data_IF_965317226313
#
_entry.id   IF_965317226313
#
_cell.length_a   1.000
_cell.length_b   1.000
_cell.length_c   1.000
_cell.angle_alpha   90.00
_cell.angle_beta   90.00
_cell.angle_gamma   90.00
#
_symmetry.space_group_name_H-M   'P 1'
#
loop_
_entity.id
_entity.type
_entity.pdbx_description
1 polymer ?
#
# COMPACT_ATOMS: atom_id res chain seq x y z
N UNK A 1 -58.55 -8.93 25.85
CA UNK A 1 -59.29 -8.51 25.00
C UNK A 1 -58.09 -7.94 24.17
N UNK A 2 -58.20 -8.65 22.46
CA UNK A 2 -57.81 -8.14 21.44
C UNK A 2 -55.98 -7.94 21.52
N UNK A 3 -55.10 -8.49 20.75
CA UNK A 3 -55.23 -9.68 19.49
C UNK A 3 -54.72 -8.41 18.69
N UNK A 4 -53.49 -8.28 18.37
CA UNK A 4 -53.16 -8.38 16.34
C UNK A 4 -51.45 -8.57 16.14
N UNK A 5 -51.91 -9.21 15.69
CA UNK A 5 -50.81 -10.70 15.38
C UNK A 5 -50.07 -10.29 13.78
N UNK A 6 -48.67 -10.75 13.02
CA UNK A 6 -48.47 -10.83 11.89
C UNK A 6 -47.10 -10.93 12.65
N UNK A 7 -46.26 -12.16 12.29
CA UNK A 7 -45.93 -13.48 10.66
C UNK A 7 -45.63 -12.36 9.45
N UNK A 8 -44.94 -13.07 9.02
CA UNK A 8 -44.15 -14.27 8.63
C UNK A 8 -42.80 -12.92 7.87
N UNK A 9 -41.37 -13.54 7.59
CA UNK A 9 -41.24 -14.91 7.19
C UNK A 9 -39.45 -15.42 7.66
N UNK A 10 -39.08 -16.74 7.70
CA UNK A 10 -37.99 -16.91 7.53
C UNK A 10 -37.64 -17.11 6.20
N UNK A 11 -36.69 -16.99 5.60
CA UNK A 11 -36.17 -17.09 4.21
C UNK A 11 -34.43 -17.59 4.51
N UNK A 12 -33.97 -18.96 5.01
CA UNK A 12 -32.73 -19.45 4.76
C UNK A 12 -32.18 -19.23 3.22
N UNK A 13 -31.27 -18.18 3.43
CA UNK A 13 -29.96 -18.78 2.05
C UNK A 13 -28.83 -19.51 2.49
N UNK A 14 -29.14 -20.82 1.78
CA UNK A 14 -28.00 -21.83 1.62
C UNK A 14 -26.31 -21.50 1.13
N UNK A 15 -25.87 -21.39 0.96
CA UNK A 15 -24.09 -21.21 0.05
C UNK A 15 -24.43 -21.72 -1.00
N UNK A 16 -23.99 -21.16 -2.15
CA UNK A 16 -23.78 -21.21 -3.55
C UNK A 16 -22.44 -21.91 -3.26
N UNK A 17 -22.15 -23.27 -3.56
CA UNK A 17 -20.71 -23.81 -4.07
C UNK A 17 -21.34 -23.96 -5.62
N UNK A 18 -19.60 -23.35 -6.01
CA UNK A 18 -19.22 -23.47 -7.69
C UNK A 18 -18.10 -24.66 -7.44
N UNK A 19 -18.74 -25.59 -8.00
CA UNK A 19 -17.85 -26.39 -8.60
C UNK A 19 -17.68 -26.00 -10.05
N UNK A 20 -16.10 -25.58 -10.26
CA UNK A 20 -16.47 -26.15 -11.73
C UNK A 20 -15.30 -26.71 -12.58
N UNK A 21 -14.90 -27.98 -12.88
CA UNK A 21 -14.27 -28.46 -13.08
C UNK A 21 -14.37 -28.29 -14.96
N UNK A 22 -13.20 -28.03 -15.05
CA UNK A 22 -13.15 -27.84 -16.70
C UNK A 22 -11.81 -27.90 -17.38
N UNK A 23 -11.35 -28.93 -17.53
CA UNK A 23 -9.64 -29.36 -18.05
C UNK A 23 -10.06 -28.44 -19.50
N UNK A 24 -9.09 -28.08 -20.12
CA UNK A 24 -8.28 -28.59 -21.32
C UNK A 24 -6.99 -27.67 -21.90
N UNK A 25 -6.21 -28.83 -21.71
CA UNK A 25 -4.58 -28.88 -22.61
C UNK A 25 -4.87 -27.93 -23.50
N UNK A 26 -4.23 -27.16 -24.43
CA UNK A 26 -3.86 -27.40 -25.46
C UNK A 26 -2.14 -26.53 -25.72
N UNK A 27 -0.94 -27.09 -25.36
CA UNK A 27 0.15 -26.95 -25.85
C UNK A 27 0.65 -26.16 -27.21
N UNK A 28 1.46 -25.08 -27.54
CA UNK A 28 2.46 -25.50 -28.65
C UNK A 28 3.30 -24.41 -28.52
N UNK A 29 4.29 -24.29 -29.36
CA UNK A 29 5.33 -23.53 -28.59
C UNK A 29 5.95 -22.34 -29.51
N UNK A 30 6.71 -21.23 -29.17
CA UNK A 30 7.57 -20.86 -30.15
C UNK A 30 8.58 -19.95 -29.27
N UNK A 31 9.66 -19.85 -29.11
CA UNK A 31 11.14 -19.15 -29.28
C UNK A 31 10.96 -17.78 -29.45
N UNK A 32 11.51 -16.77 -28.93
CA UNK A 32 11.83 -15.30 -29.40
C UNK A 32 12.55 -15.05 -28.30
N UNK A 33 14.34 -15.08 -28.73
CA UNK A 33 15.54 -14.44 -28.53
C UNK A 33 15.52 -12.80 -29.08
N UNK A 34 14.94 -11.74 -28.03
CA UNK A 34 15.56 -10.80 -28.39
C UNK A 34 16.39 -9.92 -27.62
N UNK A 35 17.75 -9.23 -27.27
CA UNK A 35 18.57 -9.01 -26.23
C UNK A 35 18.15 -7.71 -26.14
N UNK A 36 19.16 -7.32 -24.62
CA UNK A 36 19.33 -6.46 -23.54
C UNK A 36 19.20 -5.32 -24.33
N UNK A 37 18.84 -4.33 -24.41
CA UNK A 37 19.13 -2.72 -24.30
C UNK A 37 18.79 -1.84 -22.88
N UNK A 38 19.66 -1.60 -21.82
CA UNK A 38 19.20 -0.89 -21.08
C UNK A 38 19.68 0.81 -21.81
N UNK A 39 18.93 1.46 -21.55
CA UNK A 39 18.43 2.99 -22.21
C UNK A 39 17.90 3.62 -20.97
N UNK A 40 19.17 4.36 -20.50
CA UNK A 40 18.26 5.37 -19.15
C UNK A 40 18.35 6.74 -20.19
N UNK A 41 17.12 7.11 -20.14
CA UNK A 41 16.52 8.22 -20.45
C UNK A 41 16.30 9.35 -19.31
N UNK A 42 17.48 10.28 -19.02
CA UNK A 42 16.93 11.32 -18.45
C UNK A 42 15.72 12.55 -19.08
N UNK A 43 15.06 12.83 -18.41
CA UNK A 43 13.68 13.49 -18.77
C UNK A 43 14.28 14.78 -18.21
N UNK A 44 14.43 15.69 -18.65
CA UNK A 44 14.69 17.11 -18.53
C UNK A 44 13.38 17.52 -19.07
N UNK A 45 12.38 18.22 -17.79
CA UNK A 45 10.96 18.89 -18.36
C UNK A 45 11.46 19.83 -18.20
N UNK A 46 11.24 21.18 -18.89
CA UNK A 46 11.15 22.44 -18.75
C UNK A 46 9.52 22.54 -18.43
N UNK A 47 9.37 23.84 -17.62
CA UNK A 47 8.33 24.46 -17.23
C UNK A 47 8.22 25.56 -17.55
N UNK A 48 7.49 26.11 -18.42
CA UNK A 48 6.70 27.49 -18.96
C UNK A 48 6.50 27.84 -18.12
N UNK A 49 6.87 28.86 -17.45
CA UNK A 49 5.60 30.35 -16.49
C UNK A 49 5.02 30.78 -17.44
N UNK A 50 3.82 31.12 -17.18
CA UNK A 50 3.30 32.48 -17.85
C UNK A 50 1.55 32.24 -16.61
N UNK A 51 1.40 33.15 -15.64
CA UNK A 51 1.64 34.57 -15.63
C UNK A 51 0.00 34.68 -15.29
N UNK A 52 -0.10 34.86 -13.71
CA UNK A 52 -1.85 34.83 -13.26
C UNK A 52 -2.25 35.79 -12.16
N UNK A 53 -1.05 36.21 -12.09
CA UNK A 53 -1.05 37.45 -10.67
C UNK A 53 -0.82 39.01 -10.85
N UNK A 54 -1.45 39.59 -11.94
CA UNK A 54 -1.65 41.19 -11.63
C UNK A 54 -2.52 41.75 -11.13
N UNK A 55 -3.49 40.81 -10.88
CA UNK A 55 -5.13 41.53 -10.29
C UNK A 55 -5.95 41.65 -9.20
N UNK A 56 -4.75 41.43 -7.97
CA UNK A 56 -5.65 41.90 -6.90
C UNK A 56 -4.18 42.32 -5.94
N UNK A 57 -4.04 43.88 -6.18
CA UNK A 57 -3.45 44.71 -4.54
C UNK A 57 -4.27 45.88 -5.11
N UNK A 58 -5.36 45.89 -4.63
CA UNK A 58 -6.17 47.21 -4.33
C UNK A 58 -7.33 46.94 -3.54
N UNK A 59 -7.02 47.29 -2.25
CA UNK A 59 -8.02 47.52 -1.05
C UNK A 59 -9.15 47.39 -0.73
N UNK A 60 -8.88 46.10 0.48
CA UNK A 60 -9.52 46.78 1.56
C UNK A 60 -9.47 46.31 3.07
N UNK A 61 -8.89 47.11 3.46
CA UNK A 61 -8.62 46.53 5.33
C UNK A 61 -10.25 46.54 6.14
N UNK A 62 -10.42 45.47 6.74
CA UNK A 62 -11.17 45.94 8.02
C UNK A 62 -11.67 44.31 8.50
N UNK A 63 -10.75 43.66 9.65
CA UNK A 63 -11.86 42.86 10.83
C UNK A 63 -11.51 41.66 10.86
N UNK A 64 -10.95 41.11 11.70
CA UNK A 64 -11.14 39.89 12.71
C UNK A 64 -11.34 38.48 12.51
N UNK A 65 -10.09 37.86 11.90
CA UNK A 65 -10.21 36.31 12.39
C UNK A 65 -8.64 35.74 12.71
N UNK A 66 -7.89 35.57 13.81
CA UNK A 66 -6.91 34.91 13.68
C UNK A 66 -6.53 33.81 13.15
N UNK A 67 -6.22 34.12 11.75
CA UNK A 67 -5.76 33.20 10.93
C UNK A 67 -4.19 32.94 11.33
N UNK A 68 -4.21 32.18 11.82
CA UNK A 68 -2.83 31.90 11.91
C UNK A 68 -1.85 31.35 10.47
N UNK A 69 -1.78 32.51 9.82
CA UNK A 69 -0.59 32.81 8.92
C UNK A 69 0.83 32.19 9.17
N UNK A 70 0.81 31.07 8.91
CA UNK A 70 2.14 30.52 9.08
C UNK A 70 3.03 31.41 7.75
N UNK A 71 4.68 31.97 8.13
CA UNK A 71 4.96 32.42 7.57
C UNK A 71 5.62 31.75 6.45
N UNK A 72 4.74 32.10 5.43
CA UNK A 72 5.64 31.25 3.98
C UNK A 72 7.19 31.18 4.17
N UNK A 73 7.82 30.08 4.65
CA UNK A 73 9.17 29.85 4.25
C UNK A 73 9.27 29.21 3.21
N UNK A 74 10.90 29.86 2.85
CA UNK A 74 10.99 29.54 1.45
C UNK A 74 10.77 27.98 0.66
N UNK A 75 10.61 28.05 -0.01
CA UNK A 75 10.81 26.45 -0.84
C UNK A 75 12.48 25.95 -0.45
N UNK A 76 12.91 25.72 0.75
CA UNK A 76 13.61 24.53 0.98
C UNK A 76 13.21 23.20 0.31
N UNK A 77 14.02 23.17 -0.64
CA UNK A 77 14.03 21.78 -1.44
C UNK A 77 13.79 20.80 -0.35
N UNK A 78 12.48 20.47 0.42
CA UNK A 78 12.16 19.44 1.16
C UNK A 78 12.84 18.33 0.28
N UNK A 79 14.24 18.06 0.91
CA UNK A 79 14.76 16.70 0.20
C UNK A 79 13.56 15.57 0.59
N UNK A 80 12.87 14.78 -0.52
CA UNK A 80 12.21 13.90 -0.21
C UNK A 80 13.15 12.47 0.76
N UNK A 81 12.47 12.14 1.76
CA UNK A 81 13.46 11.42 2.44
C UNK A 81 13.90 10.30 1.79
N UNK A 82 15.30 9.81 1.54
CA UNK A 82 15.70 8.76 0.71
C UNK A 82 14.82 7.37 1.34
N UNK A 83 15.12 6.31 0.36
CA UNK A 83 14.32 4.89 0.67
C UNK A 83 15.14 4.15 1.54
N UNK A 84 14.80 4.04 3.10
CA UNK A 84 15.29 3.01 3.72
C UNK A 84 15.43 1.44 3.38
N UNK A 85 16.21 0.87 3.42
CA UNK A 85 16.60 -0.45 3.62
C UNK A 85 17.33 -0.96 4.55
N UNK A 86 17.05 -1.67 5.87
CA UNK A 86 17.64 -2.34 6.41
C UNK A 86 17.10 -3.45 6.52
N UNK A 87 18.14 -5.19 7.41
CA UNK A 87 17.68 -5.98 8.13
C UNK A 87 16.81 -5.98 8.94
N UNK A 88 15.31 -6.36 9.05
CA UNK A 88 14.43 -6.06 10.05
C UNK A 88 14.82 -7.60 11.06
N UNK A 89 15.23 -8.77 10.54
CA UNK A 89 15.26 -10.17 11.43
C UNK A 89 16.25 -10.78 10.16
N UNK A 90 17.17 -11.58 11.05
CA UNK A 90 17.98 -12.09 10.64
C UNK A 90 17.86 -13.80 11.77
N UNK A 91 17.92 -15.05 11.03
CA UNK A 91 17.33 -16.45 11.62
C UNK A 91 18.65 -17.36 10.88
N UNK A 92 19.11 -18.55 11.05
CA UNK A 92 19.83 -19.36 11.10
C UNK A 92 18.80 -20.78 10.90
N UNK A 93 18.53 -21.09 9.37
CA UNK A 93 18.22 -22.46 9.60
C UNK A 93 18.64 -24.02 9.97
N UNK A 94 18.00 -24.68 10.58
CA UNK A 94 18.70 -26.30 10.48
C UNK A 94 19.59 -26.38 9.55
N UNK A 95 19.52 -26.04 8.18
CA UNK A 95 21.19 -26.45 7.31
C UNK A 95 22.30 -25.70 7.05
N UNK A 96 22.10 -24.55 8.11
CA UNK A 96 23.34 -23.33 8.40
C UNK A 96 22.67 -22.58 6.90
N UNK A 97 21.99 -22.21 6.54
CA UNK A 97 21.37 -20.97 5.15
C UNK A 97 20.85 -20.10 6.47
N UNK A 98 21.50 -18.92 6.21
CA UNK A 98 20.86 -17.63 7.13
C UNK A 98 19.95 -17.07 6.29
N UNK A 99 18.67 -16.51 7.06
CA UNK A 99 17.69 -15.52 6.05
C UNK A 99 17.81 -14.34 6.94
N UNK A 100 17.44 -13.83 5.81
CA UNK A 100 17.41 -12.00 6.16
C UNK A 100 16.00 -11.58 5.83
N UNK A 101 15.08 -11.46 6.86
CA UNK A 101 14.07 -10.41 6.36
C UNK A 101 14.35 -9.38 5.89
N UNK A 102 14.07 -8.43 5.15
CA UNK A 102 14.91 -6.98 4.39
C UNK A 102 13.43 -5.96 4.84
N UNK A 103 13.33 -4.74 4.95
CA UNK A 103 12.39 -3.87 4.80
C UNK A 103 13.05 -2.30 4.22
N UNK A 104 11.66 -2.91 2.92
CA UNK A 104 12.52 -1.52 2.62
C UNK A 104 11.44 -0.25 2.22
N UNK A 105 11.40 0.87 2.11
CA UNK A 105 10.42 1.96 2.21
C UNK A 105 10.29 2.37 0.72
N UNK A 106 10.80 2.16 -0.18
CA UNK A 106 10.82 3.09 -1.28
C UNK A 106 11.50 2.50 -2.49
N UNK A 107 11.24 0.79 -2.43
CA UNK A 107 11.99 -0.02 -3.48
C UNK A 107 11.15 0.23 -4.65
N UNK A 108 11.12 -0.41 -6.06
CA UNK A 108 10.51 -1.06 -7.35
C UNK A 108 10.09 -1.79 -7.00
N UNK A 109 8.59 -2.17 -7.12
CA UNK A 109 8.14 -3.38 -6.58
C UNK A 109 7.76 -4.18 -8.46
N UNK A 110 8.13 -5.00 -8.14
CA UNK A 110 8.05 -5.67 -9.83
C UNK A 110 6.70 -6.31 -9.73
N UNK A 111 5.77 -5.93 -10.53
CA UNK A 111 4.21 -6.32 -10.66
C UNK A 111 3.74 -7.90 -10.81
N UNK A 112 4.56 -8.62 -11.25
CA UNK A 112 4.74 -10.21 -11.34
C UNK A 112 5.02 -10.84 -9.80
N UNK A 113 5.79 -10.19 -9.22
CA UNK A 113 6.64 -10.80 -7.60
C UNK A 113 4.46 -9.82 -6.76
N UNK A 114 4.60 -9.31 -7.18
CA UNK A 114 3.16 -8.44 -6.21
C UNK A 114 1.85 -9.53 -6.46
N UNK A 115 1.62 -9.71 -7.79
CA UNK A 115 0.57 -10.34 -7.95
C UNK A 115 0.49 -12.07 -7.53
N UNK A 116 1.68 -12.38 -7.94
CA UNK A 116 2.19 -13.86 -7.37
C UNK A 116 2.00 -14.02 -5.58
N UNK A 117 2.09 -12.53 -4.42
CA UNK A 117 1.84 -12.67 -3.53
C UNK A 117 0.76 -12.36 -2.90
N UNK A 118 -0.30 -11.46 -3.72
CA UNK A 118 -1.85 -11.15 -4.09
C UNK A 118 -2.80 -12.50 -4.15
N UNK A 119 -2.10 -13.55 -5.23
CA UNK A 119 -2.47 -15.07 -5.32
C UNK A 119 -2.19 -15.56 -4.13
N UNK A 120 -1.06 -15.64 -3.54
CA UNK A 120 -1.11 -16.36 -2.31
C UNK A 120 -1.95 -15.64 -0.75
N UNK A 121 -2.20 -14.59 -0.73
CA UNK A 121 -3.13 -13.96 -0.03
C UNK A 121 -4.78 -14.62 -0.51
N UNK A 122 -4.81 -15.08 -1.40
CA UNK A 122 -6.10 -14.90 -1.91
C UNK A 122 -6.87 -14.41 -2.38
N UNK A 123 -6.34 -13.09 -2.84
CA UNK A 123 -6.91 -11.94 -3.45
C UNK A 123 -6.87 -11.94 -4.84
N UNK A 124 -8.33 -11.37 -5.38
CA UNK A 124 -8.33 -11.70 -7.04
C UNK A 124 -7.53 -10.75 -7.93
N UNK A 125 -6.58 -11.28 -9.12
CA UNK A 125 -5.80 -10.55 -9.95
C UNK A 125 -6.19 -9.25 -10.07
N UNK A 126 -6.01 -8.46 -10.42
CA UNK A 126 -5.92 -7.25 -10.80
C UNK A 126 -5.07 -6.87 -12.99
N UNK A 127 -5.93 -6.18 -13.21
CA UNK A 127 -4.64 -5.82 -14.32
C UNK A 127 -3.31 -5.07 -14.21
N UNK A 128 -2.28 -5.76 -14.60
CA UNK A 128 -1.17 -5.55 -14.14
C UNK A 128 -0.81 -4.04 -14.52
N UNK A 129 -0.92 -3.37 -15.56
CA UNK A 129 -0.86 -2.10 -15.92
C UNK A 129 -1.77 -1.50 -14.93
N UNK A 130 -2.71 -1.27 -14.50
CA UNK A 130 -3.67 -0.35 -13.94
C UNK A 130 -2.79 -1.01 -11.97
N UNK A 131 -2.35 -1.75 -11.55
CA UNK A 131 -1.09 -2.51 -10.63
C UNK A 131 -0.26 -1.73 -11.13
N UNK A 132 0.62 -1.42 -11.56
CA UNK A 132 1.69 -0.48 -12.05
C UNK A 132 1.56 0.78 -11.41
N UNK A 133 0.39 1.22 -12.54
CA UNK A 133 -0.24 2.67 -12.16
C UNK A 133 -0.42 2.92 -10.88
N UNK A 134 -1.05 2.05 -10.14
CA UNK A 134 -1.07 2.02 -8.59
C UNK A 134 0.09 1.98 -7.48
N UNK A 135 1.02 1.35 -8.20
CA UNK A 135 2.11 1.66 -7.26
C UNK A 135 2.42 2.72 -7.47
N UNK A 136 2.46 3.05 -8.82
CA UNK A 136 3.83 4.87 -9.51
C UNK A 136 2.92 5.57 -8.78
N UNK A 137 1.58 5.50 -8.34
CA UNK A 137 0.95 6.78 -7.89
C UNK A 137 0.87 6.58 -6.47
N UNK A 138 1.03 5.76 -5.84
CA UNK A 138 1.32 5.40 -4.28
C UNK A 138 2.73 6.60 -3.88
N UNK A 139 2.00 7.27 -2.51
CA UNK A 139 2.84 8.18 -1.89
C UNK A 139 4.20 7.04 -0.85
N UNK A 140 3.76 6.15 -0.66
CA UNK A 140 4.54 5.33 -0.07
C UNK A 140 4.08 3.77 -0.40
N UNK A 141 5.07 2.51 -0.92
CA UNK A 141 5.61 1.69 -1.01
C UNK A 141 6.10 0.67 -0.03
N UNK A 142 5.94 0.24 1.15
CA UNK A 142 7.16 -0.53 2.31
C UNK A 142 6.90 -2.30 1.57
N UNK A 143 8.26 -2.73 1.85
CA UNK A 143 8.46 -4.09 1.30
C UNK A 143 9.25 -4.67 2.46
N UNK A 144 8.67 -6.18 2.03
CA UNK A 144 9.47 -6.80 3.32
C UNK A 144 10.33 -7.82 2.32
N UNK A 145 11.18 -8.19 1.82
CA UNK A 145 12.05 -9.27 1.21
C UNK A 145 12.71 -9.93 1.96
N UNK A 146 12.41 -11.44 1.68
CA UNK A 146 13.57 -12.76 2.19
C UNK A 146 14.60 -12.80 1.66
N UNK A 147 15.31 -13.16 1.66
CA UNK A 147 16.96 -13.24 1.39
C UNK A 147 17.68 -14.56 1.95
N UNK A 148 17.91 -15.85 1.66
CA UNK A 148 18.58 -16.67 1.78
C UNK A 148 20.14 -16.86 1.11
N UNK A 149 20.73 -17.17 2.46
CA UNK A 149 22.63 -17.05 2.01
C UNK A 149 23.19 -18.26 2.90
N UNK A 150 23.47 -19.69 1.15
CA UNK A 150 24.14 -20.24 2.12
C UNK A 150 25.63 -20.35 2.01
N UNK A 151 26.00 -21.20 3.26
CA UNK A 151 27.36 -20.72 3.47
C UNK A 151 28.69 -21.28 2.06
N UNK A 152 28.90 -20.49 1.66
CA UNK A 152 29.83 -20.55 0.73
C UNK A 152 29.05 -20.11 -0.70
N UNK A 153 28.39 -19.78 -0.67
CA UNK A 153 27.91 -19.17 -1.92
C UNK A 153 28.22 -17.61 -2.03
N UNK A 154 28.39 -17.03 -3.55
CA UNK A 154 28.04 -15.29 -4.02
C UNK A 154 26.93 -15.07 -3.61
N UNK A 155 26.77 -14.06 -2.92
CA UNK A 155 25.37 -13.62 -2.28
C UNK A 155 24.66 -13.49 -3.52
N UNK A 156 23.58 -14.42 -3.97
CA UNK A 156 22.59 -14.08 -5.10
C UNK A 156 21.24 -13.34 -4.64
N UNK A 157 21.54 -12.45 -5.18
CA UNK A 157 20.99 -10.93 -5.01
C UNK A 157 18.95 -11.22 -4.95
N UNK A 158 18.88 -12.74 -4.81
CA UNK A 158 17.30 -13.29 -5.33
C UNK A 158 16.47 -12.77 -4.06
N UNK A 159 16.06 -11.26 -4.13
CA UNK A 159 15.14 -11.20 -3.04
C UNK A 159 13.79 -11.47 -3.30
N UNK A 160 13.09 -12.21 -2.27
CA UNK A 160 11.85 -13.16 -2.38
C UNK A 160 10.60 -11.79 -1.68
N UNK A 161 10.07 -11.14 -2.52
CA UNK A 161 8.77 -10.35 -1.62
C UNK A 161 8.06 -11.25 -1.05
N UNK A 162 7.75 -11.07 0.16
CA UNK A 162 6.95 -11.86 0.97
C UNK A 162 6.16 -11.13 2.10
N UNK A 163 6.22 -9.57 1.60
CA UNK A 163 5.06 -8.50 2.29
C UNK A 163 4.91 -7.08 1.72
N UNK A 164 3.97 -6.45 1.48
CA UNK A 164 3.67 -4.94 1.18
C UNK A 164 2.84 -4.23 2.08
N UNK A 165 3.59 -3.06 1.87
CA UNK A 165 1.96 -2.37 2.48
C UNK A 165 1.98 -0.36 1.67
N UNK A 166 1.26 -0.34 1.20
CA UNK A 166 0.70 1.01 0.38
C UNK A 166 -0.12 1.89 1.25
N UNK A 167 0.62 3.03 0.70
CA UNK A 167 0.01 4.45 1.16
C UNK A 167 -0.20 5.74 0.16
N UNK A 168 -1.54 5.69 0.15
CA UNK A 168 -1.56 7.39 -1.01
C UNK A 168 -1.50 8.80 0.39
N UNK A 169 -1.46 9.43 -0.24
CA UNK A 169 -1.31 10.50 0.06
C UNK A 169 -1.71 11.87 -0.57
N UNK A 170 -2.69 13.20 0.24
CA UNK A 170 -2.24 14.30 -0.89
C UNK A 170 -1.09 15.19 -0.11
N UNK A 171 0.06 14.19 0.33
CA UNK A 171 1.52 15.12 0.33
C UNK A 171 1.71 15.86 1.62
N UNK A 172 -0.02 16.39 2.07
CA UNK A 172 -0.07 17.25 3.79
C UNK A 172 -0.54 17.29 4.45
N UNK A 173 -2.09 16.54 4.64
CA UNK A 173 -2.80 16.17 5.47
C UNK A 173 -2.98 14.57 6.03
N UNK A 174 -3.31 14.23 5.10
CA UNK A 174 -4.16 13.01 4.65
C UNK A 174 -3.32 12.10 3.92
N UNK A 175 -3.10 10.54 5.07
CA UNK A 175 -2.90 9.25 4.12
C UNK A 175 -3.77 8.51 4.60
N UNK A 176 -4.03 6.95 3.27
CA UNK A 176 -4.61 6.08 3.49
C UNK A 176 -4.11 5.17 3.44
N UNK A 177 -3.99 3.77 4.16
CA UNK A 177 -2.83 2.53 3.72
C UNK A 177 -3.93 1.87 3.18
N UNK A 178 -4.26 1.05 2.13
CA UNK A 178 -4.43 0.57 1.38
C UNK A 178 -4.59 -0.89 1.20
N UNK A 179 -3.34 -1.53 1.07
CA UNK A 179 -2.86 -2.84 0.40
C UNK A 179 -1.70 -2.99 1.75
N UNK A 180 -1.95 -4.32 2.47
CA UNK A 180 -1.28 -4.52 3.70
C UNK A 180 -1.46 -6.22 3.00
N UNK A 181 0.01 -6.76 2.82
CA UNK A 181 -0.11 -8.31 3.07
C UNK A 181 1.22 -9.08 3.21
N UNK A 182 0.79 -9.92 3.80
CA UNK A 182 2.47 -10.86 4.17
C UNK A 182 2.25 -12.32 3.75
N UNK A 183 3.23 -12.93 3.02
CA UNK A 183 2.88 -14.37 2.48
C UNK A 183 2.56 -15.40 3.89
N UNK A 184 1.65 -15.90 3.66
CA UNK A 184 1.43 -16.71 4.40
C UNK A 184 2.14 -17.87 5.43
N UNK A 185 3.29 -17.74 4.83
CA UNK A 185 4.25 -19.00 5.50
C UNK A 185 5.34 -17.94 6.71
N UNK A 186 4.85 -16.24 6.50
CA UNK A 186 5.37 -15.41 7.15
C UNK A 186 4.69 -14.98 7.82
N UNK A 187 3.60 -15.50 8.42
CA UNK A 187 2.46 -14.57 9.05
C UNK A 187 2.68 -15.36 10.75
N UNK A 188 2.14 -14.49 11.68
CA UNK A 188 1.95 -15.06 13.09
C UNK A 188 3.68 -14.63 13.33
N UNK A 189 4.46 -14.44 13.16
CA UNK A 189 5.91 -13.53 13.13
C UNK A 189 5.93 -12.13 13.18
N UNK A 190 5.06 -11.04 13.54
CA UNK A 190 4.89 -10.27 13.71
C UNK A 190 5.36 -8.82 12.62
N UNK A 191 5.33 -9.49 11.43
CA UNK A 191 5.64 -8.81 10.55
C UNK A 191 5.30 -8.02 9.80
N UNK A 192 3.33 -7.98 9.74
CA UNK A 192 2.22 -7.23 10.01
C UNK A 192 2.41 -5.75 10.34
N UNK A 193 2.05 -6.12 11.62
CA UNK A 193 2.93 -5.30 12.64
C UNK A 193 4.12 -4.65 12.04
N UNK A 194 5.17 -4.37 12.07
CA UNK A 194 6.11 -3.97 11.60
C UNK A 194 6.35 -3.29 10.24
N UNK A 195 5.62 -3.49 9.31
CA UNK A 195 5.43 -3.24 8.38
C UNK A 195 4.55 -1.58 8.60
N UNK A 196 3.28 -1.99 9.30
CA UNK A 196 2.41 -0.78 9.67
C UNK A 196 3.21 0.44 10.40
N UNK A 197 4.04 -0.16 11.16
CA UNK A 197 4.54 0.80 12.37
C UNK A 197 5.87 1.64 11.54
N UNK A 198 6.24 0.40 10.55
CA UNK A 198 7.47 1.61 9.61
C UNK A 198 6.63 2.52 9.13
N UNK A 199 5.65 2.53 8.33
CA UNK A 199 4.56 3.46 7.21
C UNK A 199 4.25 4.24 7.80
N UNK A 200 3.80 4.25 9.24
CA UNK A 200 3.22 5.31 10.24
C UNK A 200 4.15 6.26 11.15
N UNK A 201 5.42 5.61 10.91
CA UNK A 201 6.36 6.42 11.07
C UNK A 201 7.18 7.72 10.34
N UNK A 202 7.01 6.84 8.84
CA UNK A 202 7.69 7.66 8.15
C UNK A 202 6.62 8.55 7.88
N UNK A 203 5.21 8.31 7.70
CA UNK A 203 4.03 9.53 7.48
C UNK A 203 4.06 10.36 8.43
N UNK A 204 4.41 10.15 9.82
CA UNK A 204 4.49 11.26 10.68
C UNK A 204 5.94 11.82 10.78
N UNK A 205 6.99 11.49 10.10
CA UNK A 205 8.18 11.97 9.63
C UNK A 205 8.08 13.25 8.46
N UNK A 206 6.61 12.93 7.90
CA UNK A 206 6.74 13.69 6.53
C UNK A 206 5.75 14.56 7.28
N UNK A 207 5.14 14.91 8.32
CA UNK A 207 4.17 15.84 9.08
C UNK A 207 3.25 15.32 8.27
N UNK A 208 2.53 14.23 7.76
CA UNK A 208 1.49 13.76 7.66
C UNK A 208 0.64 13.16 9.09
N UNK A 209 -0.33 13.95 9.74
CA UNK A 209 -0.87 13.21 10.75
C UNK A 209 -2.11 12.74 10.98
N UNK A 210 -2.95 12.71 9.89
CA UNK A 210 -4.80 12.22 9.58
C UNK A 210 -4.29 10.67 8.49
N UNK A 211 -3.88 9.60 9.49
CA UNK A 211 -3.27 8.09 8.97
C UNK A 211 -4.85 7.67 9.58
N UNK A 212 -5.38 6.97 7.75
CA UNK A 212 -6.34 6.21 7.93
C UNK A 212 -6.50 4.96 7.18
N UNK A 213 -7.05 3.70 7.43
CA UNK A 213 -7.36 2.73 6.52
C UNK A 213 -8.89 2.07 6.52
N UNK A 214 -8.80 1.07 5.98
CA UNK A 214 -9.83 0.25 5.61
C UNK A 214 -9.53 -0.76 6.33
N UNK A 215 -10.42 -1.70 7.09
CA UNK A 215 -10.18 -2.91 7.65
C UNK A 215 -11.20 -3.80 7.73
N UNK A 216 -11.07 -5.26 7.33
CA UNK A 216 -12.02 -5.94 7.55
C UNK A 216 -12.42 -6.34 8.79
N UNK A 217 -13.54 -6.71 9.41
CA UNK A 217 -14.35 -7.60 10.41
C UNK A 217 -12.84 -8.61 10.97
N UNK A 218 -12.37 -8.72 10.44
CA UNK A 218 -11.42 -10.44 11.22
C UNK A 218 -9.64 -9.69 11.23
N UNK A 219 -9.58 -8.10 11.08
CA UNK A 219 -8.22 -7.81 11.53
C UNK A 219 -8.34 -6.46 12.15
N UNK A 220 -10.16 -5.79 12.61
CA UNK A 220 -10.01 -4.60 13.18
C UNK A 220 -9.10 -4.76 14.76
N UNK A 221 -9.12 -5.71 15.38
CA UNK A 221 -8.68 -5.78 16.72
C UNK A 221 -7.03 -5.53 16.37
N UNK A 222 -6.02 -6.26 15.39
CA UNK A 222 -5.12 -6.31 15.20
C UNK A 222 -4.25 -4.46 15.04
N UNK A 223 -5.72 -3.84 14.16
CA UNK A 223 -5.29 -2.48 13.79
C UNK A 223 -5.76 -1.59 15.09
N UNK A 224 -6.26 -1.91 15.97
CA UNK A 224 -6.59 -1.67 17.04
C UNK A 224 -5.70 -1.62 18.30
N UNK A 225 -4.93 -2.58 18.42
CA UNK A 225 -3.71 -2.87 19.07
C UNK A 225 -2.19 -2.32 18.60
N UNK A 226 -2.49 -1.30 17.41
CA UNK A 226 -1.60 -0.33 16.89
C UNK A 226 -2.35 0.78 17.10
N UNK A 227 -3.15 0.63 17.75
CA UNK A 227 -3.62 2.60 17.94
C UNK A 227 -4.61 2.79 16.83
N UNK A 228 -5.33 2.22 16.13
CA UNK A 228 -6.45 2.72 15.14
C UNK A 228 -7.68 2.33 15.30
N UNK A 229 -8.69 3.74 15.31
CA UNK A 229 -9.60 3.93 16.01
C UNK A 229 -10.73 3.26 15.12
N UNK A 230 -11.55 2.23 15.16
CA UNK A 230 -13.18 2.62 14.25
C UNK A 230 -13.95 3.81 14.55
N UNK A 231 -14.13 4.57 13.64
CA UNK A 231 -15.59 5.45 13.75
C UNK A 231 -15.08 6.19 15.07
N UNK A 232 -14.09 6.99 14.74
CA UNK A 232 -13.99 8.17 16.03
C UNK A 232 -14.67 9.41 15.71
N UNK A 233 -15.42 9.87 16.63
CA UNK A 233 -16.45 10.70 17.15
C UNK A 233 -17.54 10.32 15.93
N UNK A 234 -17.82 9.29 15.62
CA UNK A 234 -19.11 8.33 14.75
C UNK A 234 -18.87 9.10 13.25
N UNK A 235 -17.42 9.44 13.18
CA UNK A 235 -17.27 9.47 11.51
C UNK A 235 -17.43 7.67 11.11
N UNK A 236 -18.01 8.00 9.54
CA UNK A 236 -18.07 6.86 9.06
C UNK A 236 -17.54 6.81 7.34
N UNK A 237 -16.42 5.93 7.19
CA UNK A 237 -16.15 5.20 5.83
C UNK A 237 -17.34 4.80 4.81
N UNK A 238 -17.52 5.39 3.91
CA UNK A 238 -18.81 5.44 2.82
C UNK A 238 -17.83 4.74 1.30
N UNK A 239 -18.56 4.34 1.17
CA UNK A 239 -18.39 3.39 -0.41
C UNK A 239 -19.35 4.02 -1.03
N UNK A 240 -19.00 4.17 -2.47
CA UNK A 240 -20.13 5.03 -3.69
C UNK A 240 -19.76 3.28 -4.59
N UNK A 241 -21.34 2.86 -5.12
CA UNK A 241 -21.60 2.21 -5.73
C UNK A 241 -22.26 2.81 -7.29
N UNK A 242 -21.66 2.62 -8.05
CA UNK A 242 -22.51 3.09 -9.34
C UNK A 242 -23.68 2.67 -9.46
N UNK A 243 -25.11 3.70 -9.58
CA UNK A 243 -26.08 3.63 -10.19
C UNK A 243 -26.50 3.20 -11.49
N UNK A 244 -25.66 3.67 -12.48
CA UNK A 244 -25.62 4.43 -13.51
C UNK A 244 -24.83 3.99 -14.44
#
# INVERSE_FOLDING_TARGET
MQSSSSSSSLCAIVPVDCIFNGSNQLAYPCSFNLGLLKGSRNLKVSRLKAGFWESIRSGLIKNNSTQVIEPLSNPQEEEEPLPEEFVLVEKTLPDGTIEQIIFSSGGDVDVYDLQALCDKVGWPRRPLSKLAAALRNSYMVATLHSVKKSAGEEANNNKKLIGMARATSDHAFNATIWDVLVDPSYQGQGLGKALIEKIIRALLQRDIGNITLFADSKVVEFYRNLGFQPDPEGIKGMFWYPRF
#
